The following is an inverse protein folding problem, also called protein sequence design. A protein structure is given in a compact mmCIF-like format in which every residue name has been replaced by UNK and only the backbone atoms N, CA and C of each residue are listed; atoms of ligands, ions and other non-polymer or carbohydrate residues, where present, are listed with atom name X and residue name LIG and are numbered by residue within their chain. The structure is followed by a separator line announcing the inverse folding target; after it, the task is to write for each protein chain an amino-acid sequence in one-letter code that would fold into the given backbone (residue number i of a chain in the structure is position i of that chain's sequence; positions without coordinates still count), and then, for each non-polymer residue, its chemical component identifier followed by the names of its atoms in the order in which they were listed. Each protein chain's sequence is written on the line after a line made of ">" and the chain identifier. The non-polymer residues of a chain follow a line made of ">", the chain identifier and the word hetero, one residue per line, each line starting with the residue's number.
data_IF_786394297159
#
_entry.id   IF_786394297159
#
_cell.length_a   1.000
_cell.length_b   1.000
_cell.length_c   1.000
_cell.angle_alpha   90.00
_cell.angle_beta   90.00
_cell.angle_gamma   90.00
#
_symmetry.space_group_name_H-M   'P 1'
#
loop_
_entity.id
_entity.type
_entity.pdbx_description
1 polymer ?
#
# COMPACT_ATOMS: atom_id res chain seq x y z
N UNK A 1 23.21 4.28 -9.43
CA UNK A 1 24.05 4.72 -10.54
C UNK A 1 24.64 4.12 -11.61
N UNK A 2 24.43 4.63 -12.87
CA UNK A 2 25.01 3.97 -14.39
C UNK A 2 25.30 5.14 -15.30
N UNK A 3 26.43 4.50 -15.89
CA UNK A 3 27.04 5.21 -17.05
C UNK A 3 26.05 5.82 -18.25
N UNK A 4 26.75 6.81 -18.44
CA UNK A 4 26.00 7.50 -20.01
C UNK A 4 24.98 7.03 -20.91
N UNK A 5 26.43 5.64 -21.27
CA UNK A 5 25.78 4.70 -22.37
C UNK A 5 25.41 3.84 -22.08
N UNK A 6 24.47 3.12 -20.55
CA UNK A 6 23.69 2.03 -20.27
C UNK A 6 22.38 2.06 -21.03
N UNK A 7 22.14 1.10 -21.74
CA UNK A 7 20.86 1.39 -22.04
C UNK A 7 19.80 0.88 -21.34
N UNK A 8 18.79 1.71 -21.39
CA UNK A 8 17.25 1.56 -21.06
C UNK A 8 16.19 1.26 -21.61
N UNK A 9 15.39 0.81 -21.36
CA UNK A 9 13.83 0.14 -22.36
C UNK A 9 12.78 1.28 -21.93
N UNK A 10 12.75 2.03 -22.98
CA UNK A 10 11.92 3.67 -22.31
C UNK A 10 10.85 3.84 -23.93
N UNK A 11 9.64 4.39 -23.78
CA UNK A 11 8.78 4.97 -24.13
C UNK A 11 8.68 6.56 -23.94
N UNK A 12 8.11 6.77 -25.25
CA UNK A 12 7.33 8.24 -24.69
C UNK A 12 6.19 8.38 -25.75
N UNK A 13 4.97 9.39 -25.75
CA UNK A 13 3.79 9.17 -26.59
C UNK A 13 4.31 9.30 -27.93
N UNK A 14 3.85 8.41 -28.66
CA UNK A 14 4.12 8.13 -30.24
C UNK A 14 5.20 7.33 -30.65
N UNK A 15 5.84 6.52 -29.65
CA UNK A 15 6.61 6.60 -29.97
C UNK A 15 6.79 4.62 -29.00
N UNK A 16 7.39 4.11 -30.11
CA UNK A 16 7.28 2.26 -29.65
C UNK A 16 8.26 2.13 -28.80
N UNK A 17 8.46 0.89 -27.49
CA UNK A 17 9.17 0.79 -26.89
C UNK A 17 10.49 0.63 -27.37
N UNK A 18 11.84 1.25 -26.79
CA UNK A 18 12.70 0.89 -27.59
C UNK A 18 13.89 1.05 -26.89
N UNK A 19 15.17 0.26 -26.86
CA UNK A 19 16.31 0.59 -25.78
C UNK A 19 16.86 2.22 -26.05
N UNK A 20 17.35 2.71 -25.22
CA UNK A 20 18.52 4.36 -25.40
C UNK A 20 19.19 4.16 -24.71
N UNK A 21 20.62 4.88 -24.92
CA UNK A 21 21.44 5.05 -23.80
C UNK A 21 21.24 5.95 -22.95
N UNK A 22 21.23 6.03 -21.73
CA UNK A 22 21.03 7.36 -20.54
C UNK A 22 20.95 8.66 -20.94
N UNK A 23 22.04 9.00 -21.47
CA UNK A 23 22.09 10.43 -22.42
C UNK A 23 21.58 10.80 -23.33
N UNK A 24 20.71 9.67 -24.09
CA UNK A 24 19.71 9.92 -24.87
C UNK A 24 18.12 9.94 -24.19
N UNK A 25 17.93 9.80 -23.19
CA UNK A 25 16.75 10.21 -22.38
C UNK A 25 16.53 11.33 -21.54
N UNK A 26 15.72 12.14 -22.06
CA UNK A 26 14.79 13.62 -21.31
C UNK A 26 14.02 13.15 -20.22
N UNK A 27 13.25 14.29 -19.94
CA UNK A 27 12.12 14.16 -18.50
C UNK A 27 11.14 13.80 -19.58
N UNK A 28 10.90 13.77 -20.86
CA UNK A 28 9.86 13.16 -21.58
C UNK A 28 9.53 11.54 -21.56
N UNK A 29 10.90 11.14 -21.82
CA UNK A 29 10.61 9.77 -21.56
C UNK A 29 9.84 8.17 -20.56
N UNK A 30 9.52 7.68 -20.52
CA UNK A 30 8.51 6.68 -19.83
C UNK A 30 10.17 5.56 -19.54
N UNK A 31 10.81 5.00 -18.39
CA UNK A 31 10.40 3.30 -18.37
C UNK A 31 9.54 2.83 -18.12
N UNK A 32 9.28 1.59 -18.37
CA UNK A 32 8.14 0.66 -17.64
C UNK A 32 9.17 -0.33 -16.91
N UNK A 33 8.58 -0.62 -15.77
CA UNK A 33 8.86 -1.80 -14.75
C UNK A 33 7.95 -2.83 -15.03
N UNK A 34 8.34 -3.58 -15.50
CA UNK A 34 7.60 -4.87 -15.94
C UNK A 34 8.37 -5.65 -14.19
N UNK A 35 6.84 -5.55 -13.56
CA UNK A 35 7.51 -6.41 -12.09
C UNK A 35 6.57 -7.96 -12.44
N UNK A 36 7.38 -8.93 -12.17
CA UNK A 36 6.84 -10.03 -12.27
C UNK A 36 5.51 -10.87 -11.21
N UNK A 37 4.77 -11.52 -12.20
CA UNK A 37 3.06 -11.79 -11.85
C UNK A 37 3.37 -13.08 -11.05
N UNK A 38 4.23 -12.76 -9.53
CA UNK A 38 4.26 -13.61 -8.93
C UNK A 38 2.89 -13.71 -7.93
N UNK A 39 2.04 -14.62 -8.13
CA UNK A 39 0.91 -14.65 -7.48
C UNK A 39 1.10 -15.63 -6.13
N UNK A 40 2.06 -15.46 -5.13
CA UNK A 40 2.35 -16.51 -4.44
C UNK A 40 1.87 -15.59 -2.79
N UNK A 41 0.75 -15.24 -2.69
CA UNK A 41 0.09 -14.32 -1.43
C UNK A 41 -1.27 -14.85 -1.22
N UNK A 42 -0.92 -15.67 -0.25
CA UNK A 42 -2.17 -16.50 0.72
C UNK A 42 -3.40 -14.99 0.71
N UNK A 43 -3.22 -14.34 0.75
CA UNK A 43 -4.48 -13.04 1.01
C UNK A 43 -5.67 -12.68 -0.50
N UNK A 44 -6.93 -12.81 -0.08
CA UNK A 44 -7.52 -12.38 -0.95
C UNK A 44 -7.54 -10.98 -1.00
N UNK A 45 -8.10 -10.30 -2.16
CA UNK A 45 -8.23 -9.08 -2.78
C UNK A 45 -8.83 -7.85 -1.46
N UNK A 46 -10.00 -8.37 -0.84
CA UNK A 46 -10.38 -7.76 0.23
C UNK A 46 -9.56 -7.52 1.40
N UNK A 47 -8.62 -8.57 1.63
CA UNK A 47 -7.54 -8.36 2.76
C UNK A 47 -6.38 -7.34 1.89
N UNK A 48 -6.23 -7.34 1.04
CA UNK A 48 -5.12 -5.76 0.23
C UNK A 48 -5.84 -4.85 0.65
N UNK A 49 -6.58 -4.43 0.05
CA UNK A 49 -7.64 -3.01 0.91
C UNK A 49 -7.18 -3.18 2.17
N UNK A 50 -7.55 -3.74 2.94
CA UNK A 50 -7.19 -3.74 4.37
C UNK A 50 -5.78 -3.04 4.45
N UNK A 51 -4.81 -3.84 4.20
CA UNK A 51 -3.33 -3.86 4.04
C UNK A 51 -2.97 -2.28 3.32
N UNK A 52 -3.64 -1.81 2.60
CA UNK A 52 -3.28 -0.62 1.77
C UNK A 52 -3.93 0.45 3.25
N UNK A 53 -5.33 0.56 3.64
CA UNK A 53 -5.76 0.71 4.93
C UNK A 53 -4.83 0.96 5.39
N UNK A 54 -4.04 0.02 6.28
CA UNK A 54 -3.13 0.43 7.10
C UNK A 54 -2.08 1.18 6.94
N UNK A 55 -1.48 1.16 5.71
CA UNK A 55 -0.25 2.01 5.45
C UNK A 55 -0.51 3.28 5.51
N UNK A 56 -2.05 3.62 4.86
CA UNK A 56 -2.69 5.08 5.83
C UNK A 56 -2.84 5.36 6.76
N UNK A 57 -3.47 4.85 7.62
CA UNK A 57 -4.37 5.00 8.81
C UNK A 57 -4.49 4.35 10.03
N UNK A 58 -3.37 2.93 9.75
CA UNK A 58 -3.49 1.94 10.54
C UNK A 58 -1.69 1.96 11.05
N UNK A 59 -2.04 1.24 12.55
CA UNK A 59 -0.35 0.64 13.17
C UNK A 59 -0.66 -0.33 14.32
N UNK A 60 0.07 -0.85 14.57
CA UNK A 60 0.53 -2.28 15.37
C UNK A 60 0.80 -1.91 16.52
N UNK A 61 0.15 -2.38 17.60
CA UNK A 61 0.14 -2.62 19.31
C UNK A 61 0.37 -3.92 19.54
N UNK A 62 1.61 -3.86 20.34
CA UNK A 62 1.81 -5.41 20.50
C UNK A 62 1.05 -5.60 22.13
N UNK A 63 0.58 -6.58 22.09
CA UNK A 63 -0.17 -6.77 23.54
C UNK A 63 1.06 -7.63 24.81
N UNK A 64 0.40 -6.77 25.66
CA UNK A 64 2.03 -6.72 27.00
C UNK A 64 1.52 -8.28 27.58
N UNK A 65 0.54 -8.69 27.73
CA UNK A 65 -0.14 -9.81 28.17
C UNK A 65 0.42 -11.33 27.61
N UNK A 66 0.76 -10.88 26.37
CA UNK A 66 0.79 -11.98 25.47
C UNK A 66 2.28 -12.09 24.59
N UNK A 67 3.07 -13.13 24.97
CA UNK A 67 4.30 -12.56 23.56
C UNK A 67 4.59 -12.36 22.79
N UNK A 68 3.50 -13.38 21.67
CA UNK A 68 2.93 -13.73 20.65
C UNK A 68 1.66 -12.88 20.08
N UNK A 69 1.39 -11.92 18.76
CA UNK A 69 0.51 -11.71 18.62
C UNK A 69 0.37 -10.04 19.35
N UNK A 70 -0.99 -9.03 18.52
CA UNK A 70 -1.25 -7.69 18.71
C UNK A 70 -2.61 -7.71 18.46
N UNK A 71 -2.36 -5.76 18.13
CA UNK A 71 -3.80 -5.55 17.63
C UNK A 71 -3.25 -4.54 16.34
N UNK A 72 -3.90 -4.82 15.61
CA UNK A 72 -3.82 -3.66 14.57
C UNK A 72 -5.16 -2.85 14.89
N UNK A 73 -4.76 -1.30 14.60
CA UNK A 73 -5.01 -0.50 14.96
C UNK A 73 -5.44 0.25 13.60
N UNK A 74 -6.94 1.00 13.30
CA UNK A 74 -7.16 2.00 12.05
C UNK A 74 -7.93 2.95 12.49
N UNK A 75 -7.08 4.13 12.41
CA UNK A 75 -8.33 5.60 12.64
C UNK A 75 -9.15 5.53 11.61
N UNK A 76 -10.06 5.99 11.92
CA UNK A 76 -11.41 6.20 11.17
C UNK A 76 -11.98 7.27 11.06
N UNK A 77 -12.49 8.31 10.16
CA UNK A 77 -13.17 9.06 10.14
C UNK A 77 -14.64 8.88 10.49
N UNK A 78 -15.03 9.61 11.03
CA UNK A 78 -16.90 9.27 10.99
C UNK A 78 -17.75 8.95 9.73
N UNK A 79 -17.06 9.70 8.76
CA UNK A 79 -17.62 9.65 7.18
C UNK A 79 -17.24 8.83 6.59
N UNK A 80 -15.78 8.04 6.73
CA UNK A 80 -15.43 6.97 6.03
C UNK A 80 -15.51 5.52 7.15
N UNK A 81 -16.98 5.77 7.84
CA UNK A 81 -16.64 4.62 8.95
C UNK A 81 -17.80 3.19 8.24
N UNK A 82 -18.98 3.60 7.35
CA UNK A 82 -19.66 2.69 7.23
C UNK A 82 -18.55 1.87 5.93
N UNK A 83 -17.82 2.73 5.29
CA UNK A 83 -17.27 1.88 4.11
C UNK A 83 -16.21 0.84 4.71
N UNK A 84 -15.74 1.18 5.85
CA UNK A 84 -14.43 0.66 6.35
C UNK A 84 -15.14 -0.39 7.61
N UNK A 85 -16.32 -0.53 7.89
CA UNK A 85 -17.24 -1.94 8.18
C UNK A 85 -16.99 -2.74 7.76
N UNK A 86 -17.63 -2.70 6.40
CA UNK A 86 -18.05 -3.22 5.47
C UNK A 86 -17.08 -4.14 4.30
N UNK A 87 -15.92 -3.21 4.07
CA UNK A 87 -14.91 -3.66 3.94
C UNK A 87 -13.81 -4.81 5.03
N UNK A 88 -13.85 -4.31 6.25
CA UNK A 88 -13.70 -5.62 6.94
C UNK A 88 -14.36 -6.98 7.38
N UNK A 89 -15.64 -6.97 6.88
CA UNK A 89 -16.94 -7.73 6.45
C UNK A 89 -16.08 -8.37 5.85
N UNK A 90 -15.87 -7.97 4.37
CA UNK A 90 -15.73 -8.52 3.10
C UNK A 90 -14.39 -9.25 3.12
N UNK A 91 -13.80 -8.47 4.17
CA UNK A 91 -12.41 -8.88 4.35
C UNK A 91 -12.46 -10.38 5.74
N UNK A 92 -13.87 -10.49 5.75
CA UNK A 92 -14.11 -11.73 7.03
C UNK A 92 -12.90 -11.10 8.47
N UNK A 93 -13.19 -10.10 8.14
CA UNK A 93 -11.79 -9.57 9.66
C UNK A 93 -13.18 -8.96 10.22
N UNK A 94 -12.90 -9.36 11.72
CA UNK A 94 -13.70 -8.46 13.34
C UNK A 94 -12.59 -7.64 13.52
N UNK A 95 -13.10 -6.30 14.26
CA UNK A 95 -12.61 -5.55 14.79
C UNK A 95 -13.95 -4.55 15.79
N UNK A 96 -13.34 -5.04 16.77
CA UNK A 96 -13.79 -3.16 17.66
C UNK A 96 -13.93 -2.08 18.09
N UNK A 97 -14.99 -1.41 17.77
CA UNK A 97 -14.77 -0.03 17.79
C UNK A 97 -14.47 0.39 18.77
N UNK A 98 -14.14 1.46 18.90
CA UNK A 98 -13.89 2.59 20.20
C UNK A 98 -13.92 4.01 19.77
N UNK A 99 -15.13 4.86 20.05
CA UNK A 99 -15.48 6.51 19.90
C UNK A 99 -14.77 6.86 20.39
N UNK A 100 -13.87 7.90 19.74
CA UNK A 100 -12.95 8.80 20.22
C UNK A 100 -13.70 10.28 19.82
N UNK A 101 -13.34 11.86 19.58
CA UNK A 101 -13.54 13.02 19.86
C UNK A 101 -14.28 13.43 18.28
N UNK A 102 -13.01 13.19 17.57
CA UNK A 102 -12.75 13.60 15.54
C UNK A 102 -13.25 12.28 15.22
N UNK A 103 -12.27 11.40 15.51
CA UNK A 103 -12.37 10.24 14.50
C UNK A 103 -12.60 8.58 15.56
N UNK A 104 -12.64 7.54 15.20
CA UNK A 104 -12.94 6.51 15.76
C UNK A 104 -11.73 5.70 15.36
N UNK A 105 -11.38 4.38 16.26
CA UNK A 105 -10.36 4.11 16.05
C UNK A 105 -11.01 1.84 16.18
N UNK A 106 -10.56 1.41 15.16
CA UNK A 106 -11.11 -0.06 15.21
C UNK A 106 -9.97 -0.84 15.67
N UNK A 107 -10.02 -1.90 16.46
CA UNK A 107 -9.08 -2.69 16.52
C UNK A 107 -9.45 -3.86 15.87
N UNK A 108 -8.58 -4.57 15.41
CA UNK A 108 -8.54 -5.85 14.53
C UNK A 108 -7.34 -6.86 15.27
N UNK A 109 -7.79 -8.33 15.55
CA UNK A 109 -7.18 -9.21 16.63
C UNK A 109 -6.82 -10.28 15.67
N UNK A 110 -5.94 -10.18 14.48
CA UNK A 110 -5.68 -11.19 13.48
C UNK A 110 -4.11 -11.68 14.14
N UNK A 111 -3.69 -12.07 14.48
CA UNK A 111 -2.39 -12.49 14.48
C UNK A 111 -1.47 -13.11 13.10
N UNK A 112 -1.91 -13.77 12.50
CA UNK A 112 -1.52 -13.81 11.39
C UNK A 112 -1.07 -12.54 10.10
N UNK A 113 -2.51 -11.76 10.16
CA UNK A 113 -2.32 -10.30 9.81
C UNK A 113 -1.21 -9.29 10.09
N UNK A 114 -1.16 -9.28 11.73
CA UNK A 114 -0.79 -8.80 12.62
C UNK A 114 1.31 -9.16 11.77
N UNK A 115 1.25 -10.25 12.06
CA UNK A 115 2.62 -10.55 11.61
C UNK A 115 2.74 -10.68 10.27
N UNK A 116 2.29 -10.88 9.39
CA UNK A 116 2.75 -10.22 8.24
C UNK A 116 2.49 -8.60 7.83
N UNK A 117 1.93 -7.77 8.48
CA UNK A 117 2.07 -6.28 8.50
C UNK A 117 3.90 -6.11 8.93
N UNK A 118 4.21 -6.62 9.76
CA UNK A 118 5.75 -6.37 9.94
C UNK A 118 6.73 -5.81 8.87
N UNK A 119 6.54 -6.49 8.17
CA UNK A 119 7.09 -6.19 6.37
C UNK A 119 7.48 -4.79 6.17
N UNK A 120 5.63 -4.39 6.37
CA UNK A 120 5.37 -3.17 5.88
C UNK A 120 5.86 -1.94 6.60
N UNK A 121 7.26 -1.98 8.03
CA UNK A 121 7.53 -1.06 8.21
C UNK A 121 7.10 -0.90 9.43
N UNK A 122 7.43 0.25 10.45
CA UNK A 122 6.53 0.38 11.50
C UNK A 122 6.54 1.93 11.32
N UNK A 123 5.98 2.98 12.41
CA UNK A 123 6.21 4.46 11.96
C UNK A 123 5.55 4.84 11.00
N UNK A 124 5.23 5.86 10.16
CA UNK A 124 4.72 6.72 9.66
C UNK A 124 6.19 7.07 8.54
N UNK A 125 7.05 7.48 8.95
CA UNK A 125 8.40 7.30 7.87
C UNK A 125 9.26 6.18 7.95
N UNK A 126 8.83 5.24 8.41
CA UNK A 126 9.23 3.66 7.83
C UNK A 126 8.66 2.46 7.54
N UNK A 127 7.09 3.17 7.19
CA UNK A 127 6.40 2.50 6.35
C UNK A 127 7.16 2.25 4.68
N UNK A 128 6.85 1.15 4.30
CA UNK A 128 6.93 0.44 2.65
C UNK A 128 6.36 0.05 2.13
N UNK A 129 6.53 -0.57 0.73
CA UNK A 129 5.78 -1.54 0.33
C UNK A 129 7.01 -2.80 0.32
N UNK A 130 6.77 -3.94 0.63
CA UNK A 130 7.44 -5.39 0.19
C UNK A 130 7.55 -5.49 -1.13
N UNK A 131 8.95 -6.64 -1.66
CA UNK A 131 8.68 -7.02 -3.11
C UNK A 131 7.50 -7.64 -3.38
N UNK A 132 7.24 -8.53 -2.38
CA UNK A 132 5.76 -9.67 -2.43
C UNK A 132 4.86 -8.57 -2.51
N UNK A 133 4.03 -7.36 -2.15
CA UNK A 133 3.47 -6.30 -2.33
C UNK A 133 3.68 -5.92 -3.82
N UNK A 134 4.61 -5.38 -4.28
CA UNK A 134 4.85 -4.93 -5.88
C UNK A 134 4.64 -5.74 -6.97
N UNK A 135 4.47 -7.22 -6.36
CA UNK A 135 4.30 -8.22 -7.78
C UNK A 135 2.74 -9.09 -7.66
N UNK A 136 1.97 -8.01 -6.94
CA UNK A 136 0.30 -8.39 -6.28
C UNK A 136 -0.09 -8.74 -8.30
N UNK A 137 -0.80 -9.11 -8.20
CA UNK A 137 -2.09 -9.20 -9.77
C UNK A 137 -2.77 -7.85 -9.77
N UNK A 138 -2.69 -7.46 -11.25
CA UNK A 138 -3.85 -6.10 -11.22
C UNK A 138 -4.85 -5.98 -10.45
N UNK A 139 -5.58 -6.54 -9.76
CA UNK A 139 -6.93 -6.79 -9.39
C UNK A 139 -7.13 -6.75 -7.71
N UNK A 140 -5.58 -7.11 -7.11
CA UNK A 140 -5.14 -7.32 -5.86
C UNK A 140 -4.24 -6.31 -5.46
N UNK A 141 -3.46 -5.74 -6.83
CA UNK A 141 -2.89 -4.36 -6.45
C UNK A 141 -3.76 -2.89 -6.40
N UNK A 142 -5.13 -3.20 -7.61
CA UNK A 142 -6.02 -1.70 -7.58
C UNK A 142 -6.48 -1.92 -5.63
N UNK A 143 -7.11 -3.17 -5.33
CA UNK A 143 -7.76 -2.98 -4.22
C UNK A 143 -6.90 -2.60 -3.00
N UNK A 144 -5.72 -2.90 -3.16
CA UNK A 144 -4.29 -2.15 -1.86
C UNK A 144 -3.90 -0.70 -2.07
N UNK A 145 -4.18 -0.22 -3.91
CA UNK A 145 -4.02 1.38 -3.65
C UNK A 145 -5.05 1.43 -3.62
N UNK A 146 -6.73 1.21 -3.65
CA UNK A 146 -7.59 1.75 -3.11
C UNK A 146 -8.16 1.72 -1.44
N UNK A 147 -7.51 0.87 -1.03
CA UNK A 147 -7.24 0.90 0.35
C UNK A 147 -6.34 1.93 1.03
N UNK A 148 -5.37 2.37 0.46
CA UNK A 148 -4.58 3.48 0.91
C UNK A 148 -4.61 4.96 0.21
N UNK A 149 -5.20 4.97 -0.92
CA UNK A 149 -6.17 5.93 -1.49
C UNK A 149 -7.49 6.62 -0.33
N UNK A 150 -8.26 5.54 -0.13
CA UNK A 150 -9.21 5.61 1.17
C UNK A 150 -9.07 6.58 2.17
N UNK A 151 -7.83 6.36 2.64
CA UNK A 151 -6.85 6.71 3.69
C UNK A 151 -6.67 8.41 3.69
N UNK A 152 -5.32 8.15 3.03
CA UNK A 152 -4.29 9.44 2.74
C UNK A 152 -4.30 9.80 1.36
N UNK A 153 -5.70 9.82 0.53
CA UNK A 153 -5.73 10.03 -0.33
C UNK A 153 -6.97 11.32 -0.62
N UNK A 154 -7.05 12.27 -1.58
CA UNK A 154 -7.62 13.01 -2.31
C UNK A 154 -8.53 12.89 -2.92
N UNK A 155 -10.29 13.39 -2.14
CA UNK A 155 -10.94 12.90 -2.73
C UNK A 155 -11.30 13.15 -3.85
N UNK A 156 -11.00 14.43 -4.70
CA UNK A 156 -10.92 15.30 -5.70
C UNK A 156 -9.45 14.99 -6.65
N UNK A 157 -8.15 14.28 -6.57
CA UNK A 157 -7.53 14.03 -7.21
C UNK A 157 -6.77 12.81 -6.91
N UNK A 158 -6.10 12.00 -7.87
CA UNK A 158 -5.15 11.14 -7.63
C UNK A 158 -3.66 11.54 -6.94
N UNK A 159 -4.13 12.52 -5.72
CA UNK A 159 -3.26 12.94 -4.79
C UNK A 159 -3.02 12.05 -3.52
N UNK A 160 -1.82 11.33 -2.79
CA UNK A 160 -1.48 11.29 -1.57
C UNK A 160 -0.22 11.35 -1.09
N UNK A 161 -0.32 12.26 0.54
CA UNK A 161 1.32 12.35 1.06
C UNK A 161 1.20 11.61 1.85
N UNK A 162 3.00 11.49 1.98
CA UNK A 162 3.68 10.40 3.28
C UNK A 162 5.02 10.85 3.52
N UNK A 163 4.82 10.75 4.99
CA UNK A 163 7.00 10.99 5.33
C UNK A 163 7.43 10.06 4.81
N UNK A 164 7.38 9.13 4.20
CA UNK A 164 7.53 7.85 3.72
C UNK A 164 7.73 8.15 2.45
N UNK A 165 9.32 8.80 1.84
CA UNK A 165 9.84 8.41 0.36
C UNK A 165 9.70 6.50 -0.50
N UNK A 166 10.06 6.10 0.74
CA UNK A 166 10.16 4.36 0.11
C UNK A 166 8.53 3.66 0.14
N UNK A 167 7.37 4.30 0.51
CA UNK A 167 6.12 4.10 0.60
C UNK A 167 5.46 4.79 -0.63
N UNK A 168 6.03 5.99 -0.79
CA UNK A 168 5.32 6.98 -2.08
C UNK A 168 6.04 6.03 -3.21
N UNK A 169 7.04 5.94 -3.08
CA UNK A 169 7.76 5.21 -4.61
C UNK A 169 7.07 3.85 -5.04
N UNK A 170 7.15 2.80 -3.98
CA UNK A 170 6.30 1.78 -4.06
C UNK A 170 4.56 2.27 -4.58
N UNK A 171 4.27 2.77 -4.02
CA UNK A 171 2.61 3.44 -4.53
C UNK A 171 2.86 3.56 -5.75
N UNK A 172 3.65 4.25 -6.22
CA UNK A 172 3.58 5.13 -7.88
C UNK A 172 3.92 3.67 -8.58
N UNK A 173 4.74 2.60 -8.03
CA UNK A 173 4.76 1.57 -8.86
C UNK A 173 3.24 0.68 -8.75
N UNK A 174 2.96 0.71 -7.87
CA UNK A 174 1.67 0.18 -7.98
C UNK A 174 0.47 0.50 -8.81
N UNK A 175 0.45 1.76 -8.68
CA UNK A 175 -0.69 3.07 -9.70
C UNK A 175 -0.73 2.55 -11.10
#
# INVERSE_FOLDING_TARGET
>A
RTTAEHPYYVTKPGIPMEFREVKQIDDSWYSTMVLPDEESNEYGKEVWWIIGRYLADGWRVRRKDRPSGGRIVFAVSNDKRAEFERRLEEAKLHGTYTKERTCGKYHVCNNELYEYLEKFGKYAHGKRIPREALCLSREKAKYFYDGYMSGDGRKDREEATSTSAALILGMCIIA
#
